data_IF_419761854786
#
_entry.id   IF_419761854786
#
_cell.length_a   1.000
_cell.length_b   1.000
_cell.length_c   1.000
_cell.angle_alpha   90.00
_cell.angle_beta   90.00
_cell.angle_gamma   90.00
#
_symmetry.space_group_name_H-M   'P 1'
#
loop_
_entity.id
_entity.type
_entity.pdbx_description
1 polymer ?
#
# COMPACT_ATOMS: atom_id res chain seq x y z
N UNK A 1 13.96 31.03 10.61
CA UNK A 1 12.94 31.03 10.11
C UNK A 1 12.39 31.82 9.58
N UNK A 2 11.53 33.17 10.24
CA UNK A 2 10.85 34.24 9.75
C UNK A 2 11.67 34.72 8.63
N UNK A 3 12.70 34.77 7.76
CA UNK A 3 13.04 35.23 6.99
C UNK A 3 13.70 33.97 5.95
N UNK A 4 13.65 32.72 6.02
CA UNK A 4 13.21 31.75 5.15
C UNK A 4 12.28 31.23 4.64
N UNK A 5 11.10 31.78 5.64
CA UNK A 5 9.37 32.00 5.52
C UNK A 5 9.10 32.78 4.32
N UNK A 6 9.70 34.28 4.54
CA UNK A 6 10.06 35.37 3.84
C UNK A 6 10.23 34.92 2.33
N UNK A 7 11.21 34.57 2.32
CA UNK A 7 11.78 34.22 0.71
C UNK A 7 11.20 33.12 -0.20
N UNK A 8 10.21 32.31 0.76
CA UNK A 8 9.85 31.15 -0.11
C UNK A 8 8.33 31.27 -0.08
N UNK A 9 7.53 32.73 0.61
CA UNK A 9 6.40 33.26 1.02
C UNK A 9 5.47 32.15 -0.41
N UNK A 10 5.90 32.93 -1.57
CA UNK A 10 5.15 32.29 -2.76
C UNK A 10 4.89 30.91 -2.75
N UNK A 11 6.34 30.02 -2.43
CA UNK A 11 6.20 28.34 -2.42
C UNK A 11 4.79 28.10 -1.91
N UNK A 12 5.19 28.42 -0.42
CA UNK A 12 4.45 27.97 0.69
C UNK A 12 3.10 28.02 0.50
N UNK A 13 2.39 29.68 0.08
CA UNK A 13 1.03 29.86 -0.44
C UNK A 13 0.78 28.74 -1.95
N UNK A 14 1.44 28.91 -2.98
CA UNK A 14 0.95 27.92 -3.80
C UNK A 14 1.11 26.59 -3.55
N UNK A 15 1.74 25.71 -2.40
CA UNK A 15 2.23 24.72 -2.23
C UNK A 15 0.78 24.34 -1.47
N UNK A 16 0.64 25.29 -0.36
CA UNK A 16 -1.00 25.36 0.26
C UNK A 16 -2.00 25.11 -0.34
N UNK A 17 -2.21 26.11 -1.71
CA UNK A 17 -3.18 26.26 -2.46
C UNK A 17 -3.58 24.91 -3.53
N UNK A 18 -2.34 23.86 -3.77
CA UNK A 18 -2.71 22.40 -4.68
C UNK A 18 -3.07 21.84 -3.26
N UNK A 19 -2.79 21.72 -2.07
CA UNK A 19 -3.21 21.00 -1.11
C UNK A 19 -4.63 21.02 -1.04
N UNK A 20 -5.25 22.12 -1.33
CA UNK A 20 -6.78 22.37 -1.05
C UNK A 20 -7.69 22.02 -2.24
N UNK A 21 -6.82 22.09 -3.23
CA UNK A 21 -7.19 21.87 -4.73
C UNK A 21 -8.56 21.10 -5.02
N UNK A 22 -8.26 19.63 -4.23
CA UNK A 22 -9.32 18.33 -4.71
C UNK A 22 -10.74 18.21 -3.80
N UNK A 23 -10.74 19.30 -2.58
CA UNK A 23 -11.41 19.67 -2.16
C UNK A 23 -12.69 20.40 -2.65
N UNK A 24 -12.29 21.33 -3.68
CA UNK A 24 -13.48 21.89 -4.87
C UNK A 24 -14.16 20.81 -5.45
N UNK A 25 -13.35 19.71 -5.76
CA UNK A 25 -14.05 18.57 -6.72
C UNK A 25 -15.15 17.95 -6.23
N UNK A 26 -15.64 17.87 -5.14
CA UNK A 26 -17.18 17.00 -4.54
C UNK A 26 -16.96 17.43 -3.00
N UNK A 27 -16.95 18.01 -2.16
CA UNK A 27 -17.25 18.18 -0.94
C UNK A 27 -17.01 17.10 0.15
N UNK A 28 -16.77 15.87 -0.51
CA UNK A 28 -16.64 14.80 0.71
C UNK A 28 -15.65 14.48 1.21
N UNK A 29 -14.19 15.18 0.86
CA UNK A 29 -12.87 15.04 1.55
C UNK A 29 -12.41 16.27 2.35
N UNK A 30 -13.19 17.47 2.68
CA UNK A 30 -12.81 18.72 3.43
C UNK A 30 -12.05 18.08 4.48
N UNK A 31 -12.57 17.46 5.36
CA UNK A 31 -11.43 17.05 6.17
C UNK A 31 -10.48 16.58 6.18
N UNK A 32 -10.55 15.48 5.15
CA UNK A 32 -8.87 14.62 5.34
C UNK A 32 -8.05 15.81 4.22
N UNK A 33 -8.36 16.77 3.74
CA UNK A 33 -7.77 17.76 2.81
C UNK A 33 -7.65 18.67 3.93
N UNK A 34 -7.99 18.92 4.81
CA UNK A 34 -7.70 19.81 5.93
C UNK A 34 -6.75 19.57 6.86
N UNK A 35 -6.74 18.20 6.86
CA UNK A 35 -5.89 17.09 7.82
C UNK A 35 -4.67 17.42 7.01
N UNK A 36 -4.10 17.00 5.83
CA UNK A 36 -3.43 16.60 4.77
C UNK A 36 -2.38 18.24 5.10
N UNK A 37 -3.69 19.29 5.13
CA UNK A 37 -2.98 20.78 4.44
C UNK A 37 -2.61 21.05 6.37
N UNK A 38 -2.93 20.50 7.25
CA UNK A 38 -2.52 21.25 8.45
C UNK A 38 -0.90 19.77 8.94
N UNK A 39 -0.80 18.86 8.07
CA UNK A 39 0.34 17.97 7.91
C UNK A 39 1.33 18.81 7.54
N UNK A 40 1.17 19.19 6.02
CA UNK A 40 1.94 20.26 5.33
C UNK A 40 2.74 20.96 6.29
N UNK A 41 2.10 21.89 6.52
CA UNK A 41 2.07 22.83 7.83
C UNK A 41 3.28 22.48 8.85
N UNK A 42 2.98 21.57 9.33
CA UNK A 42 3.34 20.89 10.34
C UNK A 42 4.88 20.25 9.79
N UNK A 43 4.85 19.56 8.89
CA UNK A 43 6.20 18.68 8.05
C UNK A 43 7.22 20.01 7.22
N UNK A 44 6.57 20.93 7.12
CA UNK A 44 7.46 22.49 6.26
C UNK A 44 7.90 22.57 8.13
N UNK A 45 7.26 23.14 8.71
CA UNK A 45 7.82 23.95 10.06
C UNK A 45 8.91 22.78 11.00
N UNK A 46 8.68 21.52 10.92
CA UNK A 46 9.69 20.92 11.35
C UNK A 46 11.55 21.15 10.80
N UNK A 47 11.48 20.88 9.16
CA UNK A 47 12.34 20.94 8.38
C UNK A 47 12.44 22.05 8.08
N UNK A 48 11.64 23.47 8.24
CA UNK A 48 12.83 24.98 8.06
C UNK A 48 13.28 25.34 9.36
N UNK A 49 12.65 24.17 10.51
CA UNK A 49 13.31 24.85 11.60
C UNK A 49 15.00 23.65 12.20
N UNK A 50 15.18 22.63 11.52
CA UNK A 50 15.94 21.90 11.55
C UNK A 50 16.94 22.68 10.16
N UNK A 51 16.44 22.79 9.06
CA UNK A 51 17.43 23.54 8.25
C UNK A 51 17.82 24.88 8.66
N UNK A 52 17.32 25.87 9.61
CA UNK A 52 17.78 26.49 10.23
C UNK A 52 18.82 26.30 11.17
N UNK A 53 19.54 25.51 11.60
CA UNK A 53 20.31 24.97 12.11
C UNK A 53 21.33 24.44 11.81
N UNK A 54 21.02 23.35 10.26
CA UNK A 54 21.31 23.18 9.29
C UNK A 54 21.25 22.93 7.75
N UNK A 55 22.01 23.89 7.09
CA UNK A 55 21.67 24.02 5.74
C UNK A 55 21.58 23.38 4.47
N UNK A 56 20.46 22.84 4.27
CA UNK A 56 20.45 21.98 3.32
C UNK A 56 20.21 22.13 2.05
N UNK A 57 20.47 21.63 0.88
CA UNK A 57 20.10 22.24 -0.18
C UNK A 57 18.99 22.58 -0.85
N UNK A 58 19.05 23.40 -1.60
CA UNK A 58 17.44 24.43 -1.76
C UNK A 58 16.82 22.98 -2.90
N UNK A 59 17.29 21.99 -3.65
CA UNK A 59 16.07 21.06 -4.15
C UNK A 59 15.82 20.15 -3.23
N UNK A 60 16.85 19.86 -1.93
CA UNK A 60 16.21 18.94 -1.30
C UNK A 60 14.73 19.87 -0.16
N UNK A 61 14.97 20.69 -0.02
CA UNK A 61 13.85 21.73 0.46
C UNK A 61 12.54 21.90 -0.58
N UNK A 62 12.97 21.51 -1.55
CA UNK A 62 11.80 21.84 -2.93
C UNK A 62 11.30 20.54 -3.00
N UNK A 63 11.91 19.21 -2.35
CA UNK A 63 10.84 18.02 -2.85
C UNK A 63 9.78 18.46 -1.30
N UNK A 64 10.34 18.67 -0.41
CA UNK A 64 9.30 18.90 1.06
C UNK A 64 8.06 19.66 0.69
N UNK A 65 8.40 20.75 -0.09
CA UNK A 65 7.07 21.74 -0.45
C UNK A 65 5.92 20.84 -1.47
N UNK A 66 7.05 19.86 -1.97
CA UNK A 66 6.15 19.39 -3.01
C UNK A 66 5.32 18.04 -2.44
N UNK A 67 5.86 17.63 -1.64
CA UNK A 67 5.38 16.46 -1.31
C UNK A 67 3.69 16.00 -0.60
N UNK A 68 3.39 16.68 -0.31
CA UNK A 68 2.04 17.10 0.19
C UNK A 68 0.84 17.41 -0.80
N UNK A 69 0.96 18.15 -1.58
CA UNK A 69 0.33 18.82 -2.49
C UNK A 69 0.20 17.71 -3.95
N UNK A 70 1.31 16.83 -3.76
CA UNK A 70 1.14 16.11 -4.74
C UNK A 70 0.42 14.77 -4.38
N UNK A 71 0.36 14.15 -2.83
CA UNK A 71 -0.39 13.54 -2.73
C UNK A 71 -1.54 13.29 -2.55
N UNK A 72 -1.98 14.75 -2.19
CA UNK A 72 -3.25 15.54 -2.56
C UNK A 72 -4.14 15.17 -3.77
N UNK A 73 -3.28 16.03 -4.74
CA UNK A 73 -3.54 15.54 -6.30
C UNK A 73 -3.87 14.42 -6.28
N UNK A 74 -3.54 13.09 -6.34
CA UNK A 74 -3.41 11.72 -6.45
C UNK A 74 -4.40 11.55 -5.41
N UNK A 75 -5.17 11.85 -4.36
CA UNK A 75 -5.99 11.49 -3.34
C UNK A 75 -7.33 11.70 -3.90
N UNK A 76 -7.17 13.18 -4.92
CA UNK A 76 -8.22 13.96 -5.42
C UNK A 76 -8.38 13.84 -6.80
N UNK A 77 -7.56 12.97 -7.78
CA UNK A 77 -7.70 11.91 -8.76
C UNK A 77 -8.33 10.82 -8.77
N UNK A 78 -8.10 9.63 -7.31
CA UNK A 78 -8.66 8.55 -6.84
C UNK A 78 -9.94 8.90 -6.44
N UNK A 79 -10.56 9.94 -5.81
CA UNK A 79 -12.07 10.06 -5.32
C UNK A 79 -12.94 10.63 -6.95
N UNK A 80 -12.33 10.97 -8.45
CA UNK A 80 -12.86 11.36 -9.05
C UNK A 80 -13.18 10.53 -9.84
N UNK A 81 -11.76 9.30 -9.99
CA UNK A 81 -12.21 8.10 -10.73
C UNK A 81 -12.91 7.53 -10.26
N UNK A 82 -12.73 6.87 -8.91
CA UNK A 82 -13.55 6.40 -7.89
C UNK A 82 -15.11 5.89 -8.54
N UNK A 83 -15.72 7.88 -9.14
CA UNK A 83 -16.76 7.87 -9.13
C UNK A 83 -17.62 6.90 -10.52
N UNK A 84 -16.52 6.44 -11.36
CA UNK A 84 -16.44 5.86 -12.48
C UNK A 84 -16.35 4.31 -12.65
N UNK A 85 -16.79 3.57 -10.83
CA UNK A 85 -17.00 2.26 -10.55
C UNK A 85 -15.34 2.04 -11.06
N UNK A 86 -15.35 -0.27 -11.66
CA UNK A 86 -14.18 -0.95 -12.00
C UNK A 86 -13.01 0.06 -12.75
N UNK A 87 -14.00 0.69 -14.06
CA UNK A 87 -12.58 1.15 -14.57
C UNK A 87 -11.66 1.88 -13.86
N UNK A 88 -12.73 3.02 -13.12
CA UNK A 88 -12.01 4.06 -12.43
C UNK A 88 -10.79 3.84 -11.17
N UNK A 89 -11.86 2.58 -10.40
CA UNK A 89 -10.67 1.85 -9.93
C UNK A 89 -9.24 1.16 -10.45
N UNK A 90 -9.48 0.60 -11.61
CA UNK A 90 -7.97 -0.03 -12.14
C UNK A 90 -7.27 1.19 -12.70
N UNK A 91 -7.75 2.25 -13.44
CA UNK A 91 -6.78 3.38 -13.79
C UNK A 91 -6.69 4.31 -12.88
N UNK A 92 -7.19 4.67 -11.26
CA UNK A 92 -6.82 4.60 -10.06
C UNK A 92 -5.50 3.95 -9.18
N UNK A 93 -5.42 2.80 -9.79
CA UNK A 93 -4.32 2.13 -9.49
C UNK A 93 -3.28 1.97 -10.05
N UNK A 94 -3.77 1.88 -11.55
CA UNK A 94 -2.62 2.58 -12.22
C UNK A 94 -1.69 3.81 -11.94
N UNK A 95 -2.44 4.76 -12.37
CA UNK A 95 -2.14 6.02 -12.05
C UNK A 95 -1.16 6.27 -10.67
N UNK A 96 -1.57 5.59 -9.37
CA UNK A 96 -1.05 5.85 -7.74
C UNK A 96 -0.18 4.82 -7.99
N UNK A 97 0.27 3.27 -8.90
CA UNK A 97 1.94 2.91 -8.62
C UNK A 97 2.64 3.73 -9.75
N UNK A 98 2.66 4.51 -10.87
CA UNK A 98 3.43 5.52 -11.51
C UNK A 98 3.51 6.39 -10.62
N UNK A 99 2.39 7.26 -9.96
CA UNK A 99 2.90 8.40 -9.48
C UNK A 99 3.84 7.98 -8.62
N UNK A 100 3.73 7.35 -7.56
CA UNK A 100 4.12 6.51 -6.19
C UNK A 100 6.00 6.13 -6.96
N UNK A 101 5.93 5.29 -8.41
CA UNK A 101 7.37 5.06 -8.78
C UNK A 101 7.89 6.15 -9.24
N UNK A 102 7.45 7.50 -10.09
CA UNK A 102 8.14 8.72 -9.85
C UNK A 102 8.46 9.56 -9.10
N UNK A 103 7.41 9.43 -7.80
CA UNK A 103 8.30 9.76 -6.46
C UNK A 103 9.24 9.19 -6.27
N UNK A 104 9.69 8.37 -6.06
CA UNK A 104 10.81 6.91 -5.43
C UNK A 104 12.16 7.55 -6.38
N UNK A 105 11.53 7.60 -8.12
CA UNK A 105 12.65 7.91 -8.77
C UNK A 105 13.22 9.73 -8.63
N UNK A 106 12.50 10.46 -8.01
CA UNK A 106 12.09 11.95 -7.70
C UNK A 106 12.86 12.19 -7.03
N UNK A 107 12.88 11.52 -5.54
CA UNK A 107 13.31 11.55 -3.93
C UNK A 107 14.96 10.83 -4.56
N UNK A 108 14.82 9.34 -5.21
CA UNK A 108 16.29 8.82 -5.19
C UNK A 108 16.93 9.49 -5.93
N UNK A 109 16.64 10.49 -6.74
CA UNK A 109 17.62 11.33 -7.78
C UNK A 109 18.69 12.83 -7.16
N UNK A 110 17.45 12.95 -6.02
CA UNK A 110 18.14 13.52 -5.06
C UNK A 110 19.07 13.49 -3.72
N UNK A 111 18.90 12.42 -3.29
CA UNK A 111 19.23 11.86 -2.28
C UNK A 111 20.58 12.31 -1.80
N UNK A 112 21.67 12.02 -3.19
CA UNK A 112 22.93 12.16 -2.96
C UNK A 112 23.05 13.87 -2.78
N UNK A 113 22.58 14.87 -2.85
CA UNK A 113 22.32 15.89 -2.29
C UNK A 113 21.97 16.24 -0.64
N UNK A 114 21.40 15.19 -0.45
CA UNK A 114 21.33 15.33 1.72
C UNK A 114 22.19 15.30 1.78
N UNK A 115 22.57 16.50 2.82
CA UNK A 115 23.40 16.59 4.12
C UNK A 115 22.99 16.05 5.22
N UNK A 116 24.10 15.76 6.30
CA UNK A 116 23.38 15.27 7.59
C UNK A 116 22.63 16.00 8.36
N UNK A 117 21.42 15.65 8.86
CA UNK A 117 20.33 16.65 9.54
C UNK A 117 19.66 15.27 9.99
N UNK A 118 18.72 16.06 10.67
CA UNK A 118 17.88 15.69 11.59
C UNK A 118 16.33 14.92 11.06
N UNK A 119 15.87 15.18 9.99
CA UNK A 119 14.69 15.51 9.29
C UNK A 119 14.56 14.62 8.15
N UNK A 120 15.22 14.77 6.94
CA UNK A 120 15.10 14.17 5.80
C UNK A 120 16.59 13.15 5.95
N UNK A 121 16.10 11.96 5.23
CA UNK A 121 17.03 10.85 4.71
C UNK A 121 17.21 9.79 5.70
N UNK A 122 18.06 8.90 5.13
CA UNK A 122 17.95 7.39 5.71
C UNK A 122 19.07 7.66 7.25
N UNK A 123 18.30 7.97 8.30
CA UNK A 123 18.69 8.32 9.52
C UNK A 123 18.59 6.78 10.47
N UNK A 124 20.14 6.27 10.52
CA UNK A 124 20.28 5.39 11.36
C UNK A 124 21.39 5.96 12.09
N UNK A 125 21.67 4.87 13.27
CA UNK A 125 22.52 5.59 14.56
C UNK A 125 24.05 5.80 13.86
N UNK A 126 23.93 5.02 12.82
CA UNK A 126 25.38 5.30 12.65
C UNK A 126 25.66 5.82 11.26
N UNK A 127 24.90 6.62 10.51
CA UNK A 127 24.94 7.55 8.95
C UNK A 127 25.05 8.81 10.31
N UNK A 128 24.09 9.02 11.32
CA UNK A 128 24.02 10.13 11.72
C UNK A 128 25.85 10.52 12.43
N UNK A 129 26.39 9.53 12.83
CA UNK A 129 27.58 9.55 14.20
C UNK A 129 28.53 9.33 12.73
N UNK A 130 28.36 9.33 11.52
CA UNK A 130 29.75 9.09 10.51
C UNK A 130 29.15 9.62 9.05
N UNK A 131 29.87 10.69 9.08
CA UNK A 131 29.10 11.61 7.38
C UNK A 131 29.71 11.12 6.04
N UNK A 132 30.98 10.08 6.68
CA UNK A 132 31.22 9.12 5.23
C UNK A 132 30.38 8.36 4.75
N UNK A 133 29.92 7.84 6.01
CA UNK A 133 28.76 6.65 5.56
C UNK A 133 27.19 7.36 5.48
N UNK A 134 27.15 8.41 6.28
CA UNK A 134 25.77 9.19 5.11
C UNK A 134 25.80 9.54 3.55
N UNK A 135 26.52 10.00 3.23
CA UNK A 135 27.20 9.98 2.05
C UNK A 135 26.91 8.76 1.27
N UNK A 136 27.42 8.15 2.03
CA UNK A 136 27.78 6.60 1.13
C UNK A 136 26.42 6.12 0.41
N UNK A 137 25.30 6.06 1.96
CA UNK A 137 24.40 5.76 1.88
C UNK A 137 23.95 6.33 0.99
N UNK A 138 23.51 7.49 1.30
CA UNK A 138 22.41 8.33 -0.02
C UNK A 138 22.84 8.53 -1.34
N UNK A 139 24.17 8.20 -1.40
CA UNK A 139 24.22 7.85 -2.97
C UNK A 139 24.40 6.60 -3.34
N UNK A 140 24.59 5.15 -2.76
CA UNK A 140 23.84 3.78 -2.91
C UNK A 140 22.64 4.15 -3.33
N UNK A 141 21.65 4.39 -1.87
CA UNK A 141 20.25 4.47 -1.66
C UNK A 141 19.75 5.35 -2.87
N UNK A 142 20.11 6.40 -3.17
CA UNK A 142 20.08 7.03 -4.65
C UNK A 142 19.49 6.60 -5.24
N UNK A 143 20.28 5.35 -5.75
CA UNK A 143 20.19 4.41 -7.00
C UNK A 143 19.22 3.83 -7.07
N UNK A 144 19.28 2.93 -5.25
CA UNK A 144 18.34 1.96 -5.49
C UNK A 144 16.65 2.98 -5.82
N UNK A 145 16.37 3.67 -5.13
CA UNK A 145 15.38 4.70 -5.10
C UNK A 145 14.68 4.69 -6.48
N UNK A 146 16.20 5.04 -7.32
CA UNK A 146 15.99 5.56 -9.06
C UNK A 146 15.31 4.29 -9.78
N UNK A 147 16.13 3.21 -9.58
CA UNK A 147 15.59 2.05 -9.95
C UNK A 147 14.47 1.37 -9.55
N UNK A 148 14.04 1.09 -8.51
CA UNK A 148 12.85 0.85 -8.04
C UNK A 148 11.76 1.48 -8.22
N UNK A 149 11.52 2.90 -7.97
CA UNK A 149 10.83 3.98 -8.55
C UNK A 149 10.55 3.78 -10.52
N UNK A 150 11.46 3.38 -11.19
CA UNK A 150 11.38 2.99 -12.38
C UNK A 150 10.45 1.14 -12.85
N UNK A 151 11.01 0.83 -11.81
CA UNK A 151 10.14 -0.77 -11.52
C UNK A 151 8.69 -0.61 -11.25
N UNK A 152 8.35 0.90 -10.14
CA UNK A 152 7.54 0.56 -9.87
C UNK A 152 6.51 1.61 -10.88
N UNK A 153 6.88 2.05 -11.78
CA UNK A 153 6.63 2.89 -13.30
C UNK A 153 6.11 1.79 -14.13
N UNK A 154 6.81 0.86 -14.02
CA UNK A 154 6.37 -0.14 -15.21
C UNK A 154 5.67 -1.07 -14.86
N UNK A 155 5.40 -1.39 -13.24
CA UNK A 155 4.30 -2.14 -12.73
C UNK A 155 3.07 -1.50 -12.83
N UNK A 156 2.82 -0.10 -13.55
CA UNK A 156 1.40 0.92 -14.34
C UNK A 156 0.70 -0.05 -15.32
N UNK A 157 2.23 -0.66 -15.89
CA UNK A 157 1.88 -1.11 -16.93
C UNK A 157 1.13 -2.43 -17.20
N UNK A 158 1.78 -3.29 -16.02
CA UNK A 158 1.42 -4.63 -16.03
C UNK A 158 -0.49 -5.07 -15.41
N UNK A 159 -0.91 -6.18 -15.61
CA UNK A 159 -2.31 -6.68 -14.75
C UNK A 159 -1.92 -6.09 -13.33
N UNK A 160 -3.02 -5.69 -13.19
CA UNK A 160 -3.38 -4.85 -11.33
C UNK A 160 -2.41 -5.89 -10.15
N UNK A 161 -3.11 -6.74 -10.34
CA UNK A 161 -2.34 -7.86 -9.07
C UNK A 161 -0.45 -7.94 -9.25
N UNK A 162 -0.26 -8.32 -10.50
CA UNK A 162 1.38 -8.63 -11.04
C UNK A 162 1.79 -7.17 -10.42
N UNK A 163 1.15 -6.07 -11.22
CA UNK A 163 1.74 -4.45 -10.62
C UNK A 163 1.71 -3.98 -9.31
N UNK A 164 0.81 -4.84 -8.63
CA UNK A 164 0.86 -4.87 -7.10
C UNK A 164 1.64 -5.34 -6.09
N UNK A 165 2.27 -6.70 -6.83
CA UNK A 165 3.34 -7.02 -6.48
C UNK A 165 4.94 -6.38 -6.72
N UNK A 166 4.87 -6.26 -7.87
CA UNK A 166 6.51 -5.81 -8.44
C UNK A 166 6.24 -3.98 -7.32
N UNK A 167 5.36 -3.56 -7.18
CA UNK A 167 5.33 -1.89 -6.27
C UNK A 167 5.51 -2.31 -4.86
N UNK A 168 4.97 -3.31 -4.12
CA UNK A 168 5.44 -3.78 -3.11
C UNK A 168 7.08 -4.02 -3.09
N UNK A 169 6.95 -5.15 -3.85
CA UNK A 169 8.67 -5.53 -3.89
C UNK A 169 9.79 -4.00 -3.42
N UNK A 170 9.62 -3.29 -4.91
CA UNK A 170 10.50 -1.78 -4.97
C UNK A 170 9.94 -1.23 -3.32
N UNK A 171 8.96 -1.22 -2.80
CA UNK A 171 8.91 -0.63 -1.38
C UNK A 171 9.50 -0.84 -0.67
N UNK A 172 9.46 -2.30 -0.49
CA UNK A 172 10.46 -2.94 0.16
C UNK A 172 11.73 -2.96 -0.28
N UNK A 173 11.97 -2.49 -1.24
CA UNK A 173 13.53 -2.88 -1.82
C UNK A 173 14.48 -1.41 -1.18
N UNK A 174 13.71 -0.37 -1.67
CA UNK A 174 13.87 1.26 -1.07
C UNK A 174 14.13 1.18 0.41
N UNK A 175 13.79 0.78 1.43
CA UNK A 175 14.24 0.29 2.58
C UNK A 175 15.26 -0.55 3.17
N UNK A 176 14.88 -1.81 2.84
CA UNK A 176 15.78 -2.86 3.23
C UNK A 176 17.35 -2.76 2.22
N UNK A 177 17.00 -2.23 1.61
CA UNK A 177 19.08 -2.22 0.65
C UNK A 177 19.51 -0.95 1.05
N UNK A 178 18.91 0.06 0.90
CA UNK A 178 19.72 1.13 1.68
C UNK A 178 20.54 1.04 3.24
N UNK A 179 19.53 0.27 3.82
CA UNK A 179 19.74 -0.01 5.34
C UNK A 179 20.75 -0.91 5.72
N UNK A 180 20.26 -1.77 4.62
CA UNK A 180 21.30 -3.07 4.78
C UNK A 180 23.03 -2.69 4.56
N UNK A 181 22.84 -1.92 3.09
CA UNK A 181 24.14 -1.18 2.83
C UNK A 181 24.79 -0.76 3.31
N UNK A 182 23.84 0.66 4.44
CA UNK A 182 24.46 1.41 5.61
C UNK A 182 25.28 0.64 6.42
N UNK A 183 24.23 -0.68 6.70
CA UNK A 183 25.06 -1.73 8.54
C UNK A 183 26.63 -2.12 7.71
N UNK A 184 26.22 -2.78 6.71
CA UNK A 184 27.66 -3.28 6.46
C UNK A 184 28.68 -2.34 6.04
N UNK A 185 28.51 -0.83 5.90
CA UNK A 185 29.10 -0.16 5.74
C UNK A 185 29.81 -0.06 7.09
N UNK A 186 29.13 0.36 7.93
CA UNK A 186 29.62 0.68 9.48
C UNK A 186 30.19 -0.21 9.58
N UNK A 187 29.60 -1.74 10.05
CA UNK A 187 30.61 -2.76 10.01
C UNK A 187 32.26 -2.76 9.77
N UNK A 188 31.90 -2.53 8.32
CA UNK A 188 33.55 -2.61 7.75
C UNK A 188 34.27 -1.41 8.08
N UNK A 189 33.69 -0.33 8.55
CA UNK A 189 34.75 1.08 9.62
C UNK A 189 34.94 0.09 10.96
N UNK A 190 33.77 -0.51 11.36
CA UNK A 190 34.21 -0.91 12.97
C UNK A 190 35.46 -2.16 12.76
N UNK A 191 35.47 -2.73 11.75
CA UNK A 191 36.73 -4.16 11.86
C UNK A 191 37.95 -2.79 11.62
N UNK A 192 37.97 -1.68 10.57
CA UNK A 192 38.98 -0.72 10.33
C UNK A 192 39.33 -0.01 11.73
N UNK A 193 38.57 -0.68 13.23
CA UNK A 193 39.21 0.35 14.38
C UNK A 193 38.55 1.80 14.39
N UNK A 194 37.57 2.15 13.52
CA UNK A 194 36.86 2.91 14.01
C UNK A 194 35.67 3.21 15.18
N UNK A 195 36.09 3.80 15.84
CA UNK A 195 35.21 4.12 17.54
C UNK A 195 33.91 3.80 17.15
N UNK A 196 33.51 3.24 18.54
CA UNK A 196 32.01 2.76 18.32
C UNK A 196 31.07 3.74 18.95
N UNK A 197 29.75 4.02 18.17
CA UNK A 197 28.80 4.87 18.17
C UNK A 197 28.61 5.02 19.90
N UNK A 198 28.38 6.82 20.37
CA UNK A 198 27.98 6.63 21.65
C UNK A 198 26.89 6.93 21.96
N UNK A 199 25.94 6.23 21.35
CA UNK A 199 24.26 5.45 21.58
C UNK A 199 24.47 4.07 21.43
N UNK A 200 24.63 3.54 22.44
CA UNK A 200 24.65 1.98 22.11
C UNK A 200 22.81 1.19 22.49
N UNK A 201 22.50 1.92 20.93
CA UNK A 201 20.99 1.08 20.32
C UNK A 201 21.59 -0.52 20.14
N UNK A 202 21.04 -1.63 20.88
CA UNK A 202 20.87 -2.56 20.68
C UNK A 202 20.69 -2.79 18.48
N UNK A 203 21.57 -2.13 17.87
CA UNK A 203 21.35 -1.86 17.11
C UNK A 203 21.04 -2.83 15.60
N UNK A 204 21.64 -3.95 16.30
CA UNK A 204 21.23 -5.14 15.55
C UNK A 204 19.93 -5.55 15.13
N UNK A 205 19.04 -5.40 16.43
CA UNK A 205 17.62 -5.85 16.84
C UNK A 205 17.11 -4.34 15.88
N UNK A 206 16.98 -3.24 16.04
CA UNK A 206 16.52 -2.01 14.83
C UNK A 206 16.89 -2.50 13.37
N UNK A 207 17.83 -3.25 12.96
CA UNK A 207 17.93 -3.71 11.52
C UNK A 207 16.85 -4.55 11.29
N UNK A 208 17.04 -5.55 11.87
CA UNK A 208 16.02 -6.68 12.44
C UNK A 208 14.34 -6.74 12.09
N UNK A 209 14.36 -6.06 13.12
CA UNK A 209 12.95 -5.30 13.01
C UNK A 209 12.62 -4.29 11.91
N UNK A 210 13.33 -3.33 11.41
CA UNK A 210 12.98 -2.79 10.20
C UNK A 210 12.71 -3.75 9.33
N UNK A 211 13.58 -4.95 8.81
CA UNK A 211 13.40 -5.70 8.03
C UNK A 211 12.40 -6.90 7.91
N UNK A 212 12.19 -7.14 9.21
CA UNK A 212 10.97 -8.06 10.02
C UNK A 212 9.27 -7.02 9.42
N UNK A 213 9.41 -5.57 9.70
CA UNK A 213 8.46 -5.10 9.48
C UNK A 213 8.02 -5.22 8.37
N UNK A 214 9.14 -4.68 7.17
CA UNK A 214 8.96 -4.61 6.07
C UNK A 214 8.50 -6.14 5.47
N UNK A 215 9.02 -7.45 5.99
CA UNK A 215 8.85 -8.69 5.36
C UNK A 215 7.07 -9.03 5.97
N UNK A 216 7.11 -8.68 6.69
CA UNK A 216 5.30 -9.05 7.62
C UNK A 216 4.74 -8.01 6.42
N UNK A 217 4.71 -6.68 6.50
CA UNK A 217 4.20 -6.31 5.77
C UNK A 217 3.99 -6.48 4.13
N UNK A 218 4.93 -6.62 3.38
CA UNK A 218 4.58 -7.57 2.40
C UNK A 218 4.18 -8.92 2.51
N UNK A 219 4.28 -9.71 3.89
CA UNK A 219 3.66 -11.32 4.18
C UNK A 219 2.12 -10.58 4.02
N UNK A 220 1.34 -9.72 4.93
CA UNK A 220 0.34 -9.27 4.91
C UNK A 220 -0.66 -9.23 3.53
N UNK A 221 0.24 -9.30 2.21
CA UNK A 221 -0.45 -9.15 0.79
C UNK A 221 -0.55 -10.31 -0.03
N UNK A 222 0.15 -11.49 1.12
CA UNK A 222 0.29 -12.65 -0.11
C UNK A 222 -0.25 -13.69 0.64
N UNK A 223 -0.48 -13.62 2.18
CA UNK A 223 -1.14 -14.84 3.02
C UNK A 223 -2.77 -14.26 3.44
N UNK A 224 -3.19 -15.80 3.71
CA UNK A 224 -4.97 -15.57 3.60
C UNK A 224 -5.13 -16.81 2.92
N UNK A 225 -6.81 -17.58 3.55
CA UNK A 225 -7.16 -18.72 3.25
C UNK A 225 -8.81 -18.29 3.37
N UNK A 226 -9.54 -18.97 2.56
CA UNK A 226 -10.73 -19.18 2.43
C UNK A 226 -10.54 -20.75 2.83
N UNK A 227 -11.27 -20.95 3.58
CA UNK A 227 -11.95 -22.51 4.18
C UNK A 227 -13.46 -22.85 4.22
N UNK A 228 -13.81 -23.89 3.77
CA UNK A 228 -15.71 -24.30 3.82
C UNK A 228 -15.42 -25.86 4.43
N UNK A 229 -16.10 -25.45 5.88
CA UNK A 229 -16.10 -26.97 6.61
C UNK A 229 -18.09 -27.16 6.83
N UNK A 230 -18.17 -28.22 6.70
CA UNK A 230 -19.68 -28.81 6.57
C UNK A 230 -20.08 -29.94 8.10
N UNK A 231 -20.98 -29.06 8.70
CA UNK A 231 -21.37 -29.12 10.07
C UNK A 231 -22.64 -30.21 9.71
N UNK A 232 -23.07 -30.59 10.69
CA UNK A 232 -24.46 -31.62 11.24
C UNK A 232 -25.74 -30.65 10.09
N UNK A 233 -25.75 -29.75 10.60
CA UNK A 233 -26.46 -28.71 10.19
C UNK A 233 -26.42 -27.27 9.70
N UNK A 234 -25.33 -27.00 8.89
CA UNK A 234 -24.65 -25.83 8.84
C UNK A 234 -23.51 -26.15 8.08
N UNK A 235 -23.36 -24.96 7.24
CA UNK A 235 -21.97 -24.81 6.33
C UNK A 235 -20.91 -23.41 6.83
N UNK A 236 -19.74 -23.45 7.11
CA UNK A 236 -19.09 -22.62 7.51
C UNK A 236 -17.76 -22.37 6.33
N UNK A 237 -17.61 -20.97 6.70
CA UNK A 237 -16.92 -20.38 5.71
C UNK A 237 -15.61 -19.76 6.84
N UNK A 238 -14.43 -20.41 6.90
CA UNK A 238 -13.88 -19.52 7.64
C UNK A 238 -12.69 -18.80 6.70
N UNK A 239 -12.65 -17.51 7.12
CA UNK A 239 -11.76 -16.68 6.64
C UNK A 239 -10.40 -16.25 7.15
N UNK A 240 -9.51 -16.25 6.79
CA UNK A 240 -8.35 -15.83 7.45
C UNK A 240 -8.55 -13.92 6.90
N UNK A 241 -8.48 -13.39 8.15
CA UNK A 241 -7.87 -11.90 8.36
C UNK A 241 -9.72 -10.97 8.27
N UNK A 242 -10.37 -11.77 7.90
CA UNK A 242 -11.76 -11.77 7.86
C UNK A 242 -12.68 -11.91 8.89
N UNK A 243 -14.17 -11.68 8.76
CA UNK A 243 -15.22 -12.51 9.53
C UNK A 243 -15.37 -13.80 9.05
N UNK A 244 -15.56 -15.01 9.78
CA UNK A 244 -16.00 -16.23 9.39
C UNK A 244 -17.74 -16.09 9.25
N UNK A 245 -18.27 -16.73 8.77
CA UNK A 245 -19.57 -16.61 7.97
C UNK A 245 -20.33 -17.95 8.08
N UNK A 246 -21.35 -18.37 9.19
CA UNK A 246 -21.93 -19.67 8.77
C UNK A 246 -23.29 -19.63 8.34
N UNK A 247 -23.25 -20.82 7.65
CA UNK A 247 -24.55 -20.48 6.76
C UNK A 247 -25.29 -21.93 7.06
N UNK A 248 -27.05 -22.08 7.83
CA UNK A 248 -27.52 -23.31 7.85
C UNK A 248 -27.81 -23.13 7.20
N UNK A 249 -28.63 -24.92 6.37
CA UNK A 249 -28.18 -25.26 5.07
C UNK A 249 -29.77 -24.71 4.78
N UNK A 250 -30.76 -24.63 5.50
CA UNK A 250 -32.47 -23.92 5.54
C UNK A 250 -32.28 -22.87 4.92
N UNK A 251 -30.70 -21.96 5.37
CA UNK A 251 -30.77 -20.39 4.80
C UNK A 251 -30.41 -20.73 3.43
N UNK A 252 -30.17 -21.62 2.53
CA UNK A 252 -29.38 -21.26 0.96
C UNK A 252 -30.86 -22.06 0.34
N UNK A 253 -31.65 -20.50 -0.43
CA UNK A 253 -32.39 -21.41 -1.33
C UNK A 253 -31.98 -21.64 -2.47
N UNK A 254 -30.48 -21.40 -3.37
CA UNK A 254 -30.30 -22.38 -4.19
C UNK A 254 -28.47 -22.20 -4.69
N UNK A 255 -27.99 -22.74 -4.99
CA UNK A 255 -26.89 -23.10 -5.65
C UNK A 255 -26.64 -23.46 -7.00
N UNK A 256 -25.54 -22.68 -7.57
CA UNK A 256 -25.21 -22.50 -9.02
C UNK A 256 -23.53 -22.71 -8.68
N UNK A 257 -23.29 -23.84 -9.85
CA UNK A 257 -21.61 -24.08 -10.12
C UNK A 257 -21.47 -23.28 -11.27
N UNK A 258 -20.37 -22.38 -11.16
CA UNK A 258 -20.06 -21.00 -12.64
C UNK A 258 -18.72 -21.36 -13.02
N UNK A 259 -18.68 -22.01 -13.87
CA UNK A 259 -17.15 -22.47 -14.70
C UNK A 259 -16.14 -21.08 -14.61
N UNK A 260 -14.97 -21.03 -15.03
CA UNK A 260 -14.07 -19.66 -15.28
C UNK A 260 -15.03 -19.02 -16.74
N UNK A 261 -14.83 -18.00 -16.51
CA UNK A 261 -15.23 -16.96 -17.38
C UNK A 261 -16.84 -16.90 -17.58
N UNK A 262 -17.76 -17.69 -17.12
CA UNK A 262 -19.00 -17.31 -16.38
C UNK A 262 -19.29 -16.10 -15.45
N UNK A 263 -18.67 -16.66 -14.99
CA UNK A 263 -19.29 -15.40 -13.41
C UNK A 263 -19.00 -13.73 -13.89
N UNK A 264 -19.89 -12.96 -13.70
CA UNK A 264 -19.62 -11.71 -13.93
C UNK A 264 -18.21 -11.01 -13.30
N UNK A 265 -17.44 -9.82 -13.74
CA UNK A 265 -16.79 -8.98 -13.36
C UNK A 265 -16.99 -8.87 -11.21
N UNK A 266 -16.24 -9.10 -10.75
CA UNK A 266 -16.17 -8.94 -9.61
C UNK A 266 -16.96 -7.12 -9.30
N UNK A 267 -16.74 -6.48 -9.69
CA UNK A 267 -17.01 -5.26 -9.57
C UNK A 267 -16.75 -4.46 -8.21
N UNK A 268 -16.91 -3.54 -7.69
CA UNK A 268 -16.69 -3.06 -6.09
C UNK A 268 -16.86 -3.16 -4.86
N UNK A 269 -15.24 -3.25 -4.75
CA UNK A 269 -15.34 -3.92 -2.74
C UNK A 269 -16.33 -2.66 -2.28
N UNK A 270 -17.12 -2.80 -1.50
CA UNK A 270 -17.76 -1.44 -0.24
C UNK A 270 -17.32 -1.61 1.07
N UNK A 271 -17.77 -3.09 1.18
CA UNK A 271 -16.86 -3.54 2.52
C UNK A 271 -16.28 -4.60 2.70
N UNK A 272 -15.03 -4.81 2.98
CA UNK A 272 -13.99 -6.01 3.49
C UNK A 272 -12.65 -6.01 3.26
N UNK A 273 -11.82 -7.30 2.94
CA UNK A 273 -10.57 -7.35 3.36
C UNK A 273 -10.60 -7.92 2.20
N UNK A 274 -9.18 -7.64 1.13
CA UNK A 274 -8.78 -8.18 0.15
C UNK A 274 -7.21 -8.15 0.27
N UNK A 275 -6.69 -9.05 -0.22
CA UNK A 275 -5.48 -8.86 -0.67
C UNK A 275 -4.70 -9.42 -2.13
N UNK A 276 -3.46 -9.94 -2.64
CA UNK A 276 -3.38 -10.52 -3.96
C UNK A 276 -3.95 -11.95 -3.99
N UNK A 277 -4.19 -12.48 -2.67
CA UNK A 277 -5.14 -14.06 -2.79
C UNK A 277 -5.61 -13.95 -2.42
N UNK A 278 -7.10 -13.15 -1.94
CA UNK A 278 -8.26 -13.46 -1.64
C UNK A 278 -9.31 -11.70 -1.90
N UNK A 279 -10.34 -11.85 -1.99
CA UNK A 279 -11.43 -10.84 -1.68
C UNK A 279 -12.60 -11.30 -1.08
N UNK A 280 -12.60 -10.85 0.13
CA UNK A 280 -13.27 -11.27 1.21
C UNK A 280 -14.49 -10.31 1.38
N UNK A 281 -15.84 -10.24 1.24
CA UNK A 281 -16.79 -9.14 2.19
C UNK A 281 -18.13 -8.51 1.29
N UNK A 282 -18.68 -7.41 1.28
CA UNK A 282 -19.68 -6.85 0.70
C UNK A 282 -19.03 -6.45 -0.97
N UNK A 283 -19.47 -6.47 -1.46
CA UNK A 283 -19.38 -5.93 -3.14
C UNK A 283 -20.82 -5.45 -4.04
N UNK A 284 -20.28 -4.64 -4.97
CA UNK A 284 -21.30 -4.56 -5.54
C UNK A 284 -20.90 -4.44 -7.29
N UNK A 285 -21.40 -4.85 -8.06
CA UNK A 285 -21.37 -4.75 -9.44
C UNK A 285 -22.89 -4.29 -10.53
N UNK A 286 -22.68 -4.88 -11.88
CA UNK A 286 -23.81 -4.49 -12.28
C UNK A 286 -24.63 -5.32 -12.56
N UNK A 287 -24.08 -6.76 -12.01
CA UNK A 287 -24.81 -7.69 -12.68
C UNK A 287 -25.73 -8.12 -11.79
N UNK A 288 -25.57 -8.77 -10.59
CA UNK A 288 -25.63 -8.96 -8.56
C UNK A 288 -26.12 -7.59 -8.04
N UNK A 289 -26.04 -6.70 -8.45
CA UNK A 289 -25.92 -5.63 -7.27
C UNK A 289 -25.04 -5.88 -6.39
N UNK A 290 -25.47 -5.35 -4.97
CA UNK A 290 -25.07 -5.95 -3.59
C UNK A 290 -25.16 -7.38 -3.71
N UNK A 291 -23.85 -7.74 -3.55
CA UNK A 291 -23.47 -9.36 -2.79
C UNK A 291 -22.20 -9.64 -1.81
N UNK A 292 -22.54 -10.48 -1.21
CA UNK A 292 -21.52 -10.81 -0.56
C UNK A 292 -20.26 -11.69 -1.16
N UNK A 293 -18.86 -11.81 -0.87
CA UNK A 293 -17.89 -12.52 -1.50
C UNK A 293 -16.50 -13.03 -0.81
N UNK A 294 -16.60 -14.22 -0.61
CA UNK A 294 -15.24 -15.12 -0.04
C UNK A 294 -14.80 -16.08 -0.96
N UNK A 295 -14.25 -15.41 -2.07
CA UNK A 295 -13.30 -16.13 -2.96
C UNK A 295 -12.22 -15.88 -3.12
N UNK A 296 -11.07 -16.94 -3.48
CA UNK A 296 -9.86 -16.64 -3.88
C UNK A 296 -9.76 -16.12 -5.17
N UNK A 297 -8.30 -15.31 -5.66
CA UNK A 297 -8.09 -14.67 -6.46
C UNK A 297 -7.71 -15.07 -7.55
N UNK A 298 -7.35 -16.94 -7.51
CA UNK A 298 -6.56 -17.38 -8.66
C UNK A 298 -7.60 -18.22 -9.24
N UNK A 299 -8.56 -18.48 -8.87
CA UNK A 299 -9.51 -19.67 -9.08
C UNK A 299 -10.65 -18.11 -10.54
N UNK A 300 -10.60 -19.03 -11.06
CA UNK A 300 -11.76 -18.54 -11.91
C UNK A 300 -13.65 -19.16 -12.05
N UNK A 301 -13.22 -20.41 -11.54
CA UNK A 301 -14.61 -21.01 -10.99
C UNK A 301 -15.16 -20.59 -10.03
N UNK A 302 -16.46 -19.93 -9.87
CA UNK A 302 -17.06 -19.73 -8.37
C UNK A 302 -18.43 -20.26 -8.18
N UNK A 303 -19.37 -20.48 -7.34
CA UNK A 303 -20.41 -20.79 -6.17
C UNK A 303 -20.73 -19.72 -6.22
N UNK A 304 -22.49 -19.20 -6.81
CA UNK A 304 -23.18 -18.58 -6.80
C UNK A 304 -24.33 -19.20 -5.95
N UNK A 305 -24.58 -18.61 -4.64
CA UNK A 305 -25.16 -18.96 -4.03
C UNK A 305 -26.39 -17.45 -3.58
N UNK A 306 -27.58 -18.29 -3.96
CA UNK A 306 -29.00 -17.57 -3.36
C UNK A 306 -29.40 -17.80 -1.92
N UNK A 307 -29.47 -17.04 -1.14
CA UNK A 307 -29.89 -16.75 0.15
C UNK A 307 -31.02 -16.48 0.20
N UNK A 308 -32.40 -17.07 1.27
CA UNK A 308 -33.29 -17.19 1.73
C UNK A 308 -34.04 -15.91 1.65
N UNK A 309 -32.78 -14.79 2.26
CA UNK A 309 -33.09 -13.51 2.43
C UNK A 309 -33.16 -12.64 1.08
N UNK A 310 -32.95 -12.99 -0.03
CA UNK A 310 -32.32 -12.28 -1.07
C UNK A 310 -31.16 -11.87 -1.65
N UNK A 311 -30.32 -12.33 -0.46
CA UNK A 311 -29.01 -12.15 -0.72
C UNK A 311 -27.88 -13.28 -1.37
N UNK A 312 -27.02 -12.47 -2.28
CA UNK A 312 -26.23 -13.23 -3.11
C UNK A 312 -24.70 -13.33 -2.38
N UNK A 313 -24.28 -14.21 -2.51
CA UNK A 313 -22.84 -14.80 -2.15
C UNK A 313 -22.15 -15.79 -2.97
N UNK A 314 -20.68 -15.43 -3.44
CA UNK A 314 -19.85 -15.81 -4.23
C UNK A 314 -19.14 -16.39 -3.55
N UNK A 315 -18.50 -17.59 -3.80
CA UNK A 315 -17.84 -18.17 -3.20
C UNK A 315 -16.64 -19.51 -3.80
N UNK A 316 -15.60 -19.58 -3.51
CA UNK A 316 -14.95 -20.45 -4.39
C UNK A 316 -13.75 -21.24 -3.64
N UNK A 317 -13.18 -21.76 -3.66
CA UNK A 317 -12.43 -23.04 -3.22
C UNK A 317 -10.83 -22.60 -3.76
N UNK A 318 -9.67 -22.69 -3.41
CA UNK A 318 -8.46 -22.47 -3.84
C UNK A 318 -7.87 -22.44 -5.35
N UNK A 319 -8.47 -23.59 -5.82
CA UNK A 319 -8.73 -23.96 -7.40
C UNK A 319 -10.14 -24.68 -7.71
N UNK A 320 -10.34 -24.68 -9.24
CA UNK A 320 -11.57 -25.34 -9.88
C UNK A 320 -11.56 -26.62 -9.24
N UNK A 321 -11.51 -27.45 -8.78
CA UNK A 321 -10.98 -28.80 -8.35
C UNK A 321 -11.68 -28.67 -6.86
N UNK A 322 -11.16 -27.91 -5.88
CA UNK A 322 -11.93 -27.48 -4.68
C UNK A 322 -13.09 -27.11 -4.57
N UNK A 323 -13.37 -25.77 -5.72
CA UNK A 323 -14.48 -25.40 -5.48
C UNK A 323 -15.69 -26.19 -6.41
N UNK A 324 -15.71 -27.33 -7.19
CA UNK A 324 -15.88 -28.30 -7.46
C UNK A 324 -16.53 -29.36 -6.69
N UNK A 325 -15.14 -29.56 -5.57
CA UNK A 325 -15.48 -30.32 -4.16
C UNK A 325 -16.61 -29.31 -3.05
N UNK A 326 -16.49 -28.33 -3.01
CA UNK A 326 -17.02 -27.45 -2.22
C UNK A 326 -18.49 -27.77 -2.52
N UNK A 327 -18.92 -27.60 -4.12
CA UNK A 327 -20.30 -27.42 -4.93
C UNK A 327 -20.91 -28.99 -4.53
N UNK A 328 -19.98 -30.05 -5.00
CA UNK A 328 -20.60 -31.65 -4.68
C UNK A 328 -21.18 -31.64 -3.15
N UNK A 329 -20.39 -31.56 -2.12
CA UNK A 329 -20.41 -31.69 -0.99
C UNK A 329 -21.68 -30.69 -0.46
N UNK A 330 -22.02 -29.81 -0.31
CA UNK A 330 -22.95 -28.89 -0.62
C UNK A 330 -24.33 -29.30 -1.26
N UNK A 331 -24.34 -29.51 -2.55
CA UNK A 331 -25.44 -30.10 -2.80
C UNK A 331 -26.07 -31.28 -1.93
N UNK A 332 -25.16 -31.91 -1.77
CA UNK A 332 -25.75 -33.43 -1.18
C UNK A 332 -26.23 -32.97 0.13
N UNK A 333 -25.84 -31.90 0.62
CA UNK A 333 -26.10 -31.60 2.14
C UNK A 333 -27.86 -30.86 1.60
N UNK A 334 -27.66 -30.26 1.00
CA UNK A 334 -29.07 -29.73 0.78
C UNK A 334 -30.33 -30.80 -0.13
N UNK A 335 -29.86 -31.91 -0.49
CA UNK A 335 -31.00 -33.33 -0.93
C UNK A 335 -31.36 -33.84 0.49
N UNK A 336 -30.90 -33.22 1.65
CA UNK A 336 -30.75 -34.51 3.18
C UNK A 336 -32.30 -33.50 3.58
#
# INVERSE_FOLDING_TARGET
MKKMIMENKGKLILSSLVVVLPALLGGRMVWEILGLLAAHWICLGIVLWDNARREQSKKALDIVYWLMPMISLVMGLGLVLARQGFYGYTAFSRALMFGMGALFFVVGNQMPRFRPNSTLGIRLPWTMGNEENWRSTHRWGGKVWVVAGLAAMVAALLPTAAGARLMLAAGAAVIVLPTLYSYLYYRKQRKAGAPALTVQLKTRWAVFLVALAAVLLVGLFVTGSVSVSFDGGAMTIDADGWNDMTLPYSSIASVQYLPEGQAPEAGVRTYGFGNQKVSLGNFHNDAYGDYIRYTYDSCGSCLLLELADGRLLVLNGRDDGATQSIYRELTAKLEQ
#
